data_IF_974972677043
#
_entry.id   IF_974972677043
#
_cell.length_a   1.000
_cell.length_b   1.000
_cell.length_c   1.000
_cell.angle_alpha   90.00
_cell.angle_beta   90.00
_cell.angle_gamma   90.00
#
_symmetry.space_group_name_H-M   'P 1'
#
loop_
_entity.id
_entity.type
_entity.pdbx_description
1 polymer ?
#
# COMPACT_ATOMS: atom_id res chain seq x y z
N UNK A 1 2.76 -15.66 28.49
CA UNK A 1 2.78 -16.45 27.10
C UNK A 1 3.00 -17.68 27.13
N UNK A 2 2.32 -18.87 26.72
CA UNK A 2 2.61 -20.40 26.46
C UNK A 2 3.79 -20.59 25.82
N UNK A 3 4.72 -21.65 25.26
CA UNK A 3 5.80 -22.00 24.82
C UNK A 3 5.21 -22.27 23.35
N UNK A 4 3.99 -22.65 23.11
CA UNK A 4 3.22 -23.06 21.92
C UNK A 4 3.10 -21.44 21.28
N UNK A 5 2.50 -20.77 22.17
CA UNK A 5 2.25 -19.18 21.40
C UNK A 5 3.27 -18.64 21.66
N UNK A 6 4.36 -18.65 21.72
CA UNK A 6 5.42 -17.77 21.06
C UNK A 6 6.02 -18.55 20.07
N UNK A 7 6.27 -19.99 19.91
CA UNK A 7 6.50 -20.65 18.31
C UNK A 7 5.79 -20.08 17.27
N UNK A 8 4.36 -20.30 17.68
CA UNK A 8 3.57 -19.48 16.51
C UNK A 8 3.58 -18.16 15.93
N UNK A 9 3.66 -17.44 16.86
CA UNK A 9 4.68 -15.73 16.94
C UNK A 9 5.80 -15.38 16.41
N UNK A 10 6.28 -16.25 16.52
CA UNK A 10 7.73 -16.64 16.00
C UNK A 10 7.76 -17.02 14.22
N UNK A 11 6.70 -17.98 14.12
CA UNK A 11 6.65 -18.53 13.01
C UNK A 11 5.86 -17.01 11.62
N UNK A 12 5.13 -16.63 12.64
CA UNK A 12 4.92 -15.02 12.20
C UNK A 12 5.79 -14.50 11.45
N UNK A 13 6.77 -14.01 12.36
CA UNK A 13 7.63 -13.36 12.11
C UNK A 13 8.79 -14.09 11.21
N UNK A 14 8.97 -15.15 11.04
CA UNK A 14 10.02 -15.96 10.00
C UNK A 14 8.73 -16.00 8.66
N UNK A 15 7.72 -16.10 8.58
CA UNK A 15 6.90 -16.42 7.15
C UNK A 15 7.22 -14.98 6.46
N UNK A 16 6.62 -13.75 7.23
CA UNK A 16 6.59 -12.25 7.16
C UNK A 16 8.07 -12.00 6.11
N UNK A 17 9.47 -12.41 7.10
CA UNK A 17 10.67 -12.57 6.28
C UNK A 17 10.76 -12.92 4.72
N UNK A 18 10.07 -14.36 5.38
CA UNK A 18 10.26 -15.43 3.74
C UNK A 18 9.61 -14.81 2.56
N UNK A 19 8.51 -13.93 3.14
CA UNK A 19 8.17 -12.79 1.76
C UNK A 19 8.43 -12.18 1.26
N UNK A 20 9.34 -11.56 1.66
CA UNK A 20 10.64 -10.42 1.14
C UNK A 20 11.29 -11.33 0.14
N UNK A 21 12.24 -11.98 0.77
CA UNK A 21 13.23 -13.29 0.37
C UNK A 21 12.28 -13.94 -1.21
N UNK A 22 11.19 -14.20 -0.59
CA UNK A 22 10.78 -15.01 -1.77
C UNK A 22 10.32 -14.46 -3.13
N UNK A 23 9.86 -13.22 -2.99
CA UNK A 23 9.67 -11.95 -3.53
C UNK A 23 11.06 -11.63 -4.69
N UNK A 24 12.21 -11.65 -3.59
CA UNK A 24 13.61 -11.02 -4.04
C UNK A 24 13.70 -12.57 -5.64
N UNK A 25 14.01 -13.37 -4.68
CA UNK A 25 14.69 -14.84 -5.21
C UNK A 25 13.97 -15.16 -6.62
N UNK A 26 12.48 -15.28 -6.70
CA UNK A 26 11.26 -14.89 -7.80
C UNK A 26 11.36 -13.84 -8.93
N UNK A 27 12.10 -12.74 -8.73
CA UNK A 27 12.26 -11.61 -9.37
C UNK A 27 10.62 -11.29 -9.87
N UNK A 28 9.88 -10.72 -8.81
CA UNK A 28 8.45 -10.42 -8.67
C UNK A 28 8.17 -9.42 -9.52
N UNK A 29 7.27 -9.26 -10.88
CA UNK A 29 7.66 -8.72 -11.90
C UNK A 29 7.10 -7.09 -11.56
N UNK A 30 6.51 -6.81 -10.32
CA UNK A 30 5.94 -5.51 -9.88
C UNK A 30 7.13 -4.61 -9.21
N UNK A 31 8.33 -5.96 -8.56
CA UNK A 31 9.12 -5.39 -7.92
C UNK A 31 10.37 -4.94 -9.29
N UNK A 32 10.87 -5.78 -10.19
CA UNK A 32 11.77 -5.88 -10.63
C UNK A 32 11.80 -4.95 -12.00
N UNK A 33 10.69 -4.93 -12.57
CA UNK A 33 10.00 -3.97 -13.74
C UNK A 33 10.38 -2.42 -13.05
N UNK A 34 10.00 -1.53 -11.78
CA UNK A 34 10.08 -0.61 -11.32
C UNK A 34 11.58 -0.61 -10.61
N UNK A 35 12.24 -1.42 -10.36
CA UNK A 35 13.74 -1.83 -10.41
C UNK A 35 13.98 -1.31 -11.59
N UNK A 36 14.14 -1.62 -12.74
CA UNK A 36 14.91 -1.45 -13.88
C UNK A 36 14.11 -0.30 -14.66
N UNK A 37 13.01 0.47 -14.02
CA UNK A 37 12.31 1.51 -14.82
C UNK A 37 13.08 2.74 -14.62
N UNK A 38 13.56 2.66 -13.32
CA UNK A 38 13.95 4.12 -12.05
C UNK A 38 15.49 3.21 -12.08
N UNK A 39 15.78 2.87 -12.75
CA UNK A 39 17.83 2.58 -12.50
C UNK A 39 18.52 3.80 -12.49
N UNK A 40 18.24 4.39 -13.38
CA UNK A 40 18.93 6.16 -13.46
C UNK A 40 18.25 6.89 -12.63
N UNK A 41 17.38 7.35 -11.27
CA UNK A 41 16.64 8.05 -10.85
C UNK A 41 16.63 7.49 -9.27
N UNK A 42 18.08 7.88 -8.27
CA UNK A 42 17.81 7.45 -7.03
C UNK A 42 16.58 7.41 -5.93
N UNK A 43 16.17 8.97 -5.91
CA UNK A 43 15.19 9.22 -5.54
C UNK A 43 14.30 8.44 -5.26
N UNK A 44 13.58 7.99 -6.64
CA UNK A 44 12.35 7.22 -6.87
C UNK A 44 12.65 5.29 -6.59
N UNK A 45 13.98 5.51 -6.95
CA UNK A 45 14.35 4.26 -6.28
C UNK A 45 14.12 3.81 -4.80
N UNK A 46 14.45 5.16 -4.49
CA UNK A 46 14.47 5.13 -2.49
C UNK A 46 12.55 4.32 -2.17
N UNK A 47 11.67 5.10 -3.04
CA UNK A 47 10.24 5.13 -2.83
C UNK A 47 9.92 3.40 -3.23
N UNK A 48 10.70 3.33 -4.41
CA UNK A 48 9.98 1.60 -4.29
C UNK A 48 10.68 0.84 -3.58
N UNK A 49 11.96 1.00 -2.84
CA UNK A 49 12.32 0.12 -1.69
C UNK A 49 11.49 0.59 -0.26
N UNK A 50 11.31 1.75 -0.39
CA UNK A 50 10.08 2.05 0.65
C UNK A 50 8.84 1.28 0.72
N UNK A 51 8.20 0.97 -0.05
CA UNK A 51 7.48 0.38 -0.84
C UNK A 51 6.99 -1.14 -0.36
N UNK A 52 8.29 -1.80 -0.80
CA UNK A 52 8.54 -2.88 -0.30
C UNK A 52 8.74 -3.25 1.17
N UNK A 53 9.00 -2.28 1.77
CA UNK A 53 9.34 -2.27 3.04
C UNK A 53 8.14 -2.24 3.71
N UNK A 54 7.33 -1.22 3.54
CA UNK A 54 5.85 -1.35 3.99
C UNK A 54 4.88 -2.52 3.63
N UNK A 55 5.23 -2.99 2.40
CA UNK A 55 4.34 -4.36 2.12
C UNK A 55 4.98 -5.59 2.92
N UNK A 56 6.09 -5.58 3.69
CA UNK A 56 6.37 -6.77 4.38
C UNK A 56 6.34 -5.98 5.64
N UNK A 57 6.04 -4.92 6.20
CA UNK A 57 5.21 -4.89 7.56
C UNK A 57 3.90 -4.81 7.86
N UNK A 58 3.21 -4.92 6.32
CA UNK A 58 1.86 -4.96 6.39
C UNK A 58 1.84 -6.58 5.99
N UNK A 59 2.49 -7.87 5.68
CA UNK A 59 2.89 -9.12 5.90
C UNK A 59 2.53 -9.46 6.97
N UNK A 60 3.51 -8.70 7.85
CA UNK A 60 3.12 -9.00 9.61
C UNK A 60 2.01 -9.26 10.31
N UNK A 61 1.23 -7.85 9.97
CA UNK A 61 -0.46 -7.84 10.69
C UNK A 61 -0.77 -8.90 9.88
N UNK A 62 -1.00 -9.29 8.65
CA UNK A 62 -1.66 -10.06 7.73
C UNK A 62 -1.83 -11.47 7.74
N UNK A 63 -0.83 -12.30 8.56
CA UNK A 63 0.07 -13.06 9.17
C UNK A 63 -0.44 -13.38 10.97
N UNK A 64 -0.13 -12.39 11.00
CA UNK A 64 -0.64 -12.47 12.88
C UNK A 64 -2.30 -12.06 13.09
N UNK A 65 -2.65 -11.87 11.61
CA UNK A 65 -4.43 -11.79 11.53
C UNK A 65 -4.96 -13.13 11.08
N UNK A 66 -4.27 -14.07 11.08
CA UNK A 66 -4.75 -15.58 10.39
C UNK A 66 -4.49 -16.40 11.60
N UNK A 67 -3.70 -15.81 12.86
CA UNK A 67 -3.80 -16.87 13.90
C UNK A 67 -4.62 -16.64 15.17
N UNK A 68 -6.07 -17.28 14.89
CA UNK A 68 -6.68 -16.83 15.91
C UNK A 68 -6.66 -17.16 17.46
N UNK A 69 -5.35 -18.46 17.71
CA UNK A 69 -5.03 -18.29 18.74
C UNK A 69 -4.11 -17.38 19.67
N UNK A 70 -3.70 -16.71 18.53
CA UNK A 70 -2.49 -15.57 18.77
C UNK A 70 -3.60 -14.05 19.34
N UNK A 71 -4.34 -14.16 19.07
CA UNK A 71 -5.48 -13.06 19.11
C UNK A 71 -6.10 -13.26 20.29
N UNK A 72 -6.25 -14.12 20.66
CA UNK A 72 -7.38 -14.15 21.77
C UNK A 72 -6.13 -14.58 23.09
N UNK A 73 -4.86 -14.94 22.91
CA UNK A 73 -3.92 -14.57 24.16
C UNK A 73 -3.75 -13.10 23.95
N UNK A 74 -3.63 -11.91 24.74
CA UNK A 74 -3.31 -10.69 25.30
C UNK A 74 -1.74 -10.59 25.36
N UNK A 75 -0.86 -11.31 25.76
CA UNK A 75 0.12 -11.63 26.01
C UNK A 75 1.06 -11.75 24.67
N UNK A 76 0.24 -12.47 23.82
CA UNK A 76 1.07 -12.35 22.53
C UNK A 76 0.73 -11.54 21.61
N UNK A 77 -0.80 -10.40 21.64
CA UNK A 77 -0.71 -9.69 20.97
C UNK A 77 0.22 -8.10 21.68
N UNK A 78 0.34 -7.91 22.93
CA UNK A 78 1.28 -7.32 23.37
C UNK A 78 2.79 -7.14 22.45
N UNK A 79 3.12 -8.86 23.20
CA UNK A 79 4.63 -8.68 22.50
C UNK A 79 4.62 -8.74 21.06
N UNK A 80 3.82 -9.12 20.31
CA UNK A 80 3.55 -8.65 18.88
C UNK A 80 3.90 -7.21 18.75
N UNK A 81 2.68 -6.32 18.85
CA UNK A 81 2.61 -4.97 18.69
C UNK A 81 3.97 -4.23 19.27
N UNK A 82 4.92 -5.23 20.84
CA UNK A 82 6.22 -4.20 21.09
C UNK A 82 6.91 -4.31 19.89
N UNK A 83 7.05 -5.91 19.28
CA UNK A 83 7.85 -6.30 18.60
C UNK A 83 8.06 -5.46 16.98
N UNK A 84 6.92 -5.35 16.43
CA UNK A 84 6.50 -4.51 15.36
C UNK A 84 6.82 -3.12 15.98
N UNK A 85 6.40 -2.11 16.70
CA UNK A 85 6.65 -1.25 17.25
C UNK A 85 8.44 -0.72 16.90
N UNK A 86 9.21 -1.19 17.89
CA UNK A 86 10.34 -1.70 17.60
C UNK A 86 11.07 -2.02 16.18
N UNK A 87 10.67 -2.83 15.56
CA UNK A 87 11.36 -2.90 14.02
C UNK A 87 10.75 -1.68 13.04
N UNK A 88 9.67 -1.05 13.29
CA UNK A 88 9.46 0.01 12.67
C UNK A 88 10.21 1.11 12.97
N UNK A 89 10.59 1.35 14.68
CA UNK A 89 11.25 2.42 15.31
C UNK A 89 12.77 2.33 14.81
N UNK A 90 13.32 0.80 14.55
CA UNK A 90 14.63 0.68 14.55
C UNK A 90 15.60 1.44 13.06
N UNK A 91 14.15 1.40 12.35
CA UNK A 91 13.85 1.91 10.47
C UNK A 91 13.94 3.64 10.70
N UNK A 92 13.38 3.80 10.89
CA UNK A 92 12.87 5.04 11.52
C UNK A 92 14.25 6.08 12.22
N UNK A 93 15.12 5.40 13.25
CA UNK A 93 15.84 5.92 14.38
C UNK A 93 17.01 5.69 13.56
N UNK A 94 17.83 5.04 12.83
CA UNK A 94 18.67 4.70 12.07
C UNK A 94 19.12 5.63 10.59
N UNK A 95 18.05 6.10 10.43
CA UNK A 95 17.73 7.68 9.60
C UNK A 95 18.02 9.02 10.24
N UNK A 96 17.53 8.87 11.97
CA UNK A 96 16.80 10.11 12.71
C UNK A 96 18.12 9.72 13.99
N UNK A 97 19.36 9.16 14.01
CA UNK A 97 20.14 10.22 15.06
C UNK A 97 20.47 11.83 14.67
N UNK A 98 19.67 12.36 14.45
CA UNK A 98 20.16 13.72 13.77
C UNK A 98 18.40 14.42 14.81
N UNK A 99 18.09 14.47 15.97
CA UNK A 99 17.12 15.58 15.97
C UNK A 99 17.23 17.41 14.70
N UNK A 100 17.28 16.39 14.19
CA UNK A 100 17.63 18.21 12.74
C UNK A 100 16.21 18.03 12.34
N UNK A 101 15.17 19.86 12.75
CA UNK A 101 14.25 20.32 12.39
C UNK A 101 14.08 20.19 10.39
N UNK A 102 14.80 19.31 9.45
CA UNK A 102 15.21 19.43 8.42
C UNK A 102 14.24 17.60 8.31
N UNK A 103 14.61 16.62 8.69
CA UNK A 103 13.95 15.70 8.71
C UNK A 103 12.33 16.13 8.75
N UNK A 104 11.95 16.42 9.90
CA UNK A 104 10.68 16.93 10.00
C UNK A 104 10.61 17.79 9.09
N UNK A 105 10.99 18.39 8.23
CA UNK A 105 10.26 19.41 6.83
C UNK A 105 10.46 18.13 6.19
N UNK A 106 11.07 17.99 5.66
CA UNK A 106 11.12 15.90 4.78
C UNK A 106 10.07 15.56 5.28
N UNK A 107 10.27 15.02 6.11
CA UNK A 107 8.33 14.28 6.71
C UNK A 107 7.31 14.85 6.92
N UNK A 108 7.09 16.12 7.00
CA UNK A 108 5.89 17.27 6.77
C UNK A 108 5.91 17.44 4.91
N UNK A 109 7.10 17.25 4.39
CA UNK A 109 6.76 17.85 2.78
C UNK A 109 6.27 16.42 2.05
N UNK A 110 6.83 15.08 2.14
CA UNK A 110 6.44 14.12 1.87
C UNK A 110 4.56 13.49 2.41
N UNK A 111 4.43 14.16 3.49
CA UNK A 111 2.89 13.69 4.20
C UNK A 111 2.23 15.30 3.42
N UNK A 112 2.50 16.38 3.08
CA UNK A 112 2.25 17.33 2.14
C UNK A 112 1.69 16.86 0.58
N UNK A 113 2.84 16.42 0.00
CA UNK A 113 2.76 15.65 -1.04
C UNK A 113 1.82 14.28 -1.26
N UNK A 114 1.88 13.18 -0.42
CA UNK A 114 0.82 12.44 -0.14
C UNK A 114 -1.11 13.13 -0.45
N UNK A 115 -0.87 13.78 0.47
CA UNK A 115 -2.20 14.73 0.33
C UNK A 115 -2.67 15.44 -0.73
N UNK A 116 -1.66 15.87 -1.61
CA UNK A 116 -1.94 16.39 -3.00
C UNK A 116 -1.91 15.41 -3.89
N UNK A 117 -1.73 14.38 -4.00
CA UNK A 117 -1.70 12.61 -4.57
C UNK A 117 -2.72 12.76 -4.57
N UNK A 118 -3.43 12.67 -3.00
CA UNK A 118 -4.88 11.99 -2.79
C UNK A 118 -5.90 12.94 -3.12
N UNK A 119 -5.66 14.29 -3.37
CA UNK A 119 -6.44 15.25 -4.02
C UNK A 119 -6.87 15.37 -5.35
N UNK A 120 -5.78 15.01 -5.97
CA UNK A 120 -5.47 14.60 -7.29
C UNK A 120 -6.16 13.48 -8.14
N UNK A 121 -6.07 12.31 -7.21
CA UNK A 121 -7.33 11.11 -7.41
C UNK A 121 -8.43 11.35 -7.31
N UNK A 122 -9.00 12.18 -5.93
CA UNK A 122 -10.32 12.45 -5.53
C UNK A 122 -10.88 13.37 -7.00
N UNK A 123 -9.90 14.47 -7.44
CA UNK A 123 -10.58 15.40 -8.69
C UNK A 123 -10.36 14.59 -9.41
N UNK A 124 -9.89 13.30 -10.11
CA UNK A 124 -9.95 12.63 -10.93
C UNK A 124 -11.09 11.72 -10.91
N UNK A 125 -11.35 11.38 -10.06
CA UNK A 125 -12.74 10.82 -9.42
C UNK A 125 -14.00 11.04 -10.10
N UNK A 126 -14.02 12.74 -10.03
CA UNK A 126 -15.19 14.06 -9.80
C UNK A 126 -15.33 13.75 -11.43
N UNK A 127 -14.03 14.25 -11.93
CA UNK A 127 -14.23 14.37 -13.09
C UNK A 127 -14.76 13.02 -13.85
N UNK A 128 -13.74 11.92 -13.73
CA UNK A 128 -14.71 10.90 -14.20
C UNK A 128 -16.12 10.37 -14.37
N UNK A 129 -16.43 10.69 -12.62
CA UNK A 129 -18.27 10.64 -12.60
C UNK A 129 -19.25 11.36 -13.76
N UNK A 130 -18.42 12.84 -13.94
CA UNK A 130 -18.96 13.54 -14.96
C UNK A 130 -19.34 13.32 -16.15
N UNK A 131 -17.90 12.84 -16.67
CA UNK A 131 -17.66 12.02 -17.78
C UNK A 131 -18.66 11.09 -18.70
N UNK A 132 -18.63 9.93 -17.45
CA UNK A 132 -19.60 9.25 -17.49
C UNK A 132 -21.17 9.06 -17.52
N UNK A 133 -21.47 10.26 -16.93
CA UNK A 133 -22.71 10.64 -16.66
C UNK A 133 -23.14 11.78 -18.34
N UNK A 134 -22.14 12.25 -18.87
CA UNK A 134 -22.19 12.82 -20.45
C UNK A 134 -22.73 11.24 -21.14
N UNK A 135 -21.62 10.61 -20.89
CA UNK A 135 -21.32 9.33 -22.01
C UNK A 135 -23.18 8.82 -21.94
N UNK A 136 -23.27 8.39 -20.67
CA UNK A 136 -25.29 7.88 -20.68
C UNK A 136 -25.74 8.79 -21.16
N UNK A 137 -25.70 10.03 -21.18
CA UNK A 137 -26.86 11.12 -21.41
C UNK A 137 -26.50 10.75 -22.73
N UNK A 138 -25.51 11.15 -23.71
CA UNK A 138 -25.26 10.67 -24.90
C UNK A 138 -25.83 9.51 -25.74
N UNK A 139 -25.67 8.18 -25.09
CA UNK A 139 -26.24 7.36 -25.41
C UNK A 139 -27.51 7.30 -25.31
N UNK A 140 -28.46 7.59 -24.65
CA UNK A 140 -29.42 7.75 -24.16
C UNK A 140 -30.00 8.51 -25.32
N UNK A 141 -29.58 9.93 -25.52
CA UNK A 141 -30.23 10.31 -26.21
C UNK A 141 -29.83 9.89 -27.97
N UNK A 142 -28.85 9.40 -28.24
CA UNK A 142 -28.59 8.96 -29.36
C UNK A 142 -29.17 7.34 -29.94
N UNK A 143 -30.34 6.73 -29.17
CA UNK A 143 -30.78 5.94 -28.97
C UNK A 143 -32.02 6.10 -29.13
N UNK A 144 -32.49 7.46 -28.62
CA UNK A 144 -33.59 7.70 -28.98
C UNK A 144 -34.08 8.33 -29.82
N UNK A 145 -33.04 9.09 -30.99
CA UNK A 145 -33.05 9.36 -32.15
C UNK A 145 -33.17 8.33 -33.09
N UNK A 146 -32.76 7.30 -32.76
CA UNK A 146 -32.17 6.36 -33.99
C UNK A 146 -33.74 5.61 -33.45
N UNK A 147 -34.13 5.04 -33.08
CA UNK A 147 -35.70 4.85 -32.42
C UNK A 147 -36.21 5.56 -33.45
N UNK A 148 -36.28 6.91 -33.17
CA UNK A 148 -37.44 7.51 -33.75
C UNK A 148 -37.47 7.71 -35.28
N UNK A 149 -36.22 7.74 -35.88
CA UNK A 149 -35.52 7.54 -37.47
C UNK A 149 -36.26 6.52 -37.93
N UNK A 150 -35.85 5.44 -37.16
CA UNK A 150 -36.71 3.66 -37.73
C UNK A 150 -37.93 4.10 -37.78
N UNK A 151 -38.44 4.75 -36.82
CA UNK A 151 -40.13 4.31 -36.68
C UNK A 151 -40.91 5.13 -37.81
N UNK A 152 -40.02 6.67 -38.07
CA UNK A 152 -40.34 7.05 -39.55
C UNK A 152 -40.03 6.13 -41.27
N UNK A 153 -39.09 5.49 -40.78
CA UNK A 153 -39.08 4.29 -41.83
C UNK A 153 -40.14 3.46 -42.25
N UNK A 154 -40.59 3.07 -41.06
CA UNK A 154 -41.56 1.78 -41.24
C UNK A 154 -42.87 1.97 -41.22
#
# INVERSE_FOLDING_TARGET
>A
MSNDTLLRLLQVFKEARLSIASRISSEAPDLFRDLFKFEGNIEILSLVIEREYILWIDKHFELFDREETLKEDASAVSHFQKTMVELIGHRMFKGSSCNNLVIKELCLSLLNEKIEILNELIKVSDITERRYQRLVYSYEKDKRLFERAFRDLA
#
